data_IF_158511403424
#
_entry.id   IF_158511403424
#
_cell.length_a   1.000
_cell.length_b   1.000
_cell.length_c   1.000
_cell.angle_alpha   90.00
_cell.angle_beta   90.00
_cell.angle_gamma   90.00
#
_symmetry.space_group_name_H-M   'P 1'
#
loop_
_entity.id
_entity.type
_entity.pdbx_description
1 polymer ?
#
# COMPACT_ATOMS: atom_id res chain seq x y z
N UNK A 1 15.71 36.79 -66.47
CA UNK A 1 15.10 34.59 -66.98
C UNK A 1 16.06 34.20 -66.26
N UNK A 2 15.75 33.70 -64.69
CA UNK A 2 16.90 32.84 -63.55
C UNK A 2 16.81 31.58 -64.31
N UNK A 3 17.81 30.72 -64.48
CA UNK A 3 17.84 29.51 -64.62
C UNK A 3 17.80 28.71 -63.30
N UNK A 4 16.47 28.09 -63.22
CA UNK A 4 15.99 26.98 -62.50
C UNK A 4 17.27 25.98 -62.08
N UNK A 5 17.71 26.09 -60.43
CA UNK A 5 18.70 24.71 -60.28
C UNK A 5 18.25 23.45 -60.07
N UNK A 6 18.40 22.85 -60.95
CA UNK A 6 17.54 21.17 -61.26
C UNK A 6 18.53 20.76 -59.74
N UNK A 7 17.67 20.13 -58.90
CA UNK A 7 17.62 19.98 -57.93
C UNK A 7 18.32 18.40 -57.93
N UNK A 8 19.57 17.91 -57.70
CA UNK A 8 19.82 16.80 -57.79
C UNK A 8 19.58 15.71 -57.03
N UNK A 9 18.26 14.50 -57.86
CA UNK A 9 17.97 13.64 -57.27
C UNK A 9 18.51 12.58 -56.30
N UNK A 10 18.13 12.15 -55.09
CA UNK A 10 18.84 11.67 -54.10
C UNK A 10 19.28 10.15 -54.76
N UNK A 11 20.61 10.38 -55.10
CA UNK A 11 21.20 8.76 -55.61
C UNK A 11 20.92 7.52 -54.15
N UNK A 12 20.44 6.26 -54.84
CA UNK A 12 20.47 5.24 -54.36
C UNK A 12 21.64 4.87 -53.28
N UNK A 13 21.80 5.10 -52.26
CA UNK A 13 22.79 4.71 -51.33
C UNK A 13 22.68 2.77 -51.78
N UNK A 14 23.64 2.65 -52.07
CA UNK A 14 24.13 1.04 -51.89
C UNK A 14 23.92 0.26 -50.43
N UNK A 15 23.24 -0.78 -50.40
CA UNK A 15 22.75 -1.12 -49.03
C UNK A 15 23.83 -1.69 -48.25
N UNK A 16 24.85 -2.07 -48.88
CA UNK A 16 26.57 -1.90 -47.74
C UNK A 16 26.86 -0.44 -47.48
N UNK A 17 26.57 0.44 -47.87
CA UNK A 17 26.70 2.43 -47.71
C UNK A 17 25.61 2.07 -46.08
N UNK A 18 24.75 1.98 -46.55
CA UNK A 18 23.88 2.15 -45.19
C UNK A 18 24.08 1.19 -44.12
N UNK A 19 24.60 0.03 -44.29
CA UNK A 19 24.77 -1.29 -43.12
C UNK A 19 25.94 -0.43 -42.40
N UNK A 20 26.73 -0.02 -43.35
CA UNK A 20 28.36 0.76 -42.65
C UNK A 20 27.83 1.64 -41.54
N UNK A 21 26.61 2.75 -41.78
CA UNK A 21 26.31 3.94 -41.29
C UNK A 21 25.67 3.11 -39.95
N UNK A 22 24.82 2.28 -40.18
CA UNK A 22 24.09 1.33 -39.25
C UNK A 22 25.36 1.05 -38.50
N UNK A 23 26.06 0.45 -38.68
CA UNK A 23 27.34 0.25 -37.65
C UNK A 23 27.71 1.09 -36.41
N UNK A 24 28.52 2.38 -37.71
CA UNK A 24 28.24 3.58 -36.45
C UNK A 24 27.62 3.80 -35.88
N UNK A 25 26.34 3.98 -35.95
CA UNK A 25 24.89 4.39 -35.32
C UNK A 25 24.96 3.48 -34.05
N UNK A 26 25.23 2.38 -34.38
CA UNK A 26 25.09 0.98 -32.98
C UNK A 26 26.16 1.43 -31.95
N UNK A 27 27.25 1.95 -32.95
CA UNK A 27 28.52 2.22 -31.60
C UNK A 27 28.62 3.44 -31.17
N UNK A 28 27.99 4.40 -31.04
CA UNK A 28 27.02 5.30 -30.44
C UNK A 28 25.90 4.98 -29.41
N UNK A 29 24.88 4.71 -29.77
CA UNK A 29 23.91 4.17 -29.24
C UNK A 29 23.81 3.13 -28.46
N UNK A 30 24.41 2.29 -28.03
CA UNK A 30 24.89 0.75 -27.28
C UNK A 30 25.52 0.88 -25.68
N UNK A 31 25.89 2.22 -25.65
CA UNK A 31 26.04 2.76 -24.52
C UNK A 31 25.32 3.45 -23.67
N UNK A 32 24.29 3.54 -24.43
CA UNK A 32 23.33 4.28 -23.73
C UNK A 32 21.89 3.48 -23.65
N UNK A 33 21.36 2.14 -24.45
CA UNK A 33 20.24 1.54 -25.04
C UNK A 33 20.69 0.15 -24.40
N UNK A 34 20.47 -0.20 -23.47
CA UNK A 34 20.33 -1.82 -22.95
C UNK A 34 20.00 -2.70 -24.00
N UNK A 35 18.59 -2.56 -24.32
CA UNK A 35 17.99 -3.26 -25.38
C UNK A 35 18.39 -3.32 -26.32
N UNK A 36 19.10 -2.53 -26.70
CA UNK A 36 19.91 -2.40 -27.91
C UNK A 36 20.83 -3.30 -28.01
N UNK A 37 21.74 -2.91 -27.05
CA UNK A 37 23.24 -3.57 -26.59
C UNK A 37 22.76 -5.12 -26.49
N UNK A 38 21.76 -5.59 -25.82
CA UNK A 38 21.51 -6.98 -25.78
C UNK A 38 20.95 -7.74 -27.03
N UNK A 39 20.15 -7.07 -28.18
CA UNK A 39 19.83 -7.30 -29.39
C UNK A 39 21.16 -7.86 -30.31
N UNK A 40 21.96 -6.54 -30.04
CA UNK A 40 23.07 -6.53 -30.94
C UNK A 40 24.02 -7.94 -30.40
N UNK A 41 23.95 -7.67 -29.10
CA UNK A 41 25.33 -8.90 -28.37
C UNK A 41 24.72 -10.12 -28.58
N UNK A 42 23.43 -10.36 -29.04
CA UNK A 42 22.85 -11.85 -29.25
C UNK A 42 23.34 -12.11 -30.81
N UNK A 43 22.89 -11.00 -31.47
CA UNK A 43 23.76 -10.96 -33.00
C UNK A 43 24.97 -11.47 -33.12
N UNK A 44 25.70 -10.76 -32.75
CA UNK A 44 27.26 -11.11 -32.93
C UNK A 44 27.76 -12.08 -31.83
N UNK A 45 26.51 -12.86 -30.74
CA UNK A 45 26.93 -14.47 -30.88
C UNK A 45 26.44 -15.24 -31.54
N UNK A 46 25.50 -14.97 -32.31
CA UNK A 46 25.00 -15.97 -33.26
C UNK A 46 26.25 -15.71 -34.53
N UNK A 47 26.71 -15.07 -35.11
CA UNK A 47 27.58 -15.13 -36.28
C UNK A 47 29.23 -14.78 -35.66
N UNK A 48 30.06 -15.55 -36.06
CA UNK A 48 31.41 -15.71 -35.54
C UNK A 48 32.39 -14.91 -36.30
N UNK A 49 31.78 -14.56 -37.51
CA UNK A 49 32.60 -13.49 -38.82
C UNK A 49 32.10 -12.35 -38.32
N UNK A 50 30.97 -12.14 -38.36
CA UNK A 50 30.30 -10.49 -37.56
C UNK A 50 30.89 -10.29 -36.23
N UNK A 51 31.20 -10.98 -35.56
CA UNK A 51 32.05 -11.23 -33.73
C UNK A 51 33.21 -10.31 -34.40
N UNK A 52 34.27 -11.32 -34.66
CA UNK A 52 35.16 -10.86 -35.71
C UNK A 52 35.45 -9.64 -36.10
N UNK A 53 34.88 -9.48 -36.66
CA UNK A 53 35.04 -7.92 -37.70
C UNK A 53 34.37 -6.66 -36.60
N UNK A 54 33.67 -6.97 -35.61
CA UNK A 54 33.15 -6.00 -35.09
C UNK A 54 33.14 -6.34 -33.25
N UNK A 55 34.91 -6.64 -32.94
CA UNK A 55 34.87 -7.61 -31.77
C UNK A 55 34.55 -6.18 -30.41
N UNK A 56 35.16 -4.72 -30.99
CA UNK A 56 34.94 -3.66 -30.72
C UNK A 56 33.64 -3.50 -29.87
N UNK A 57 32.93 -3.40 -30.76
CA UNK A 57 31.02 -3.57 -30.62
C UNK A 57 30.56 -4.59 -29.69
N UNK A 58 31.00 -5.89 -29.71
CA UNK A 58 31.01 -6.67 -28.93
C UNK A 58 31.49 -6.38 -27.54
N UNK A 59 32.88 -6.07 -27.22
CA UNK A 59 33.15 -5.83 -25.79
C UNK A 59 32.02 -4.48 -25.42
N UNK A 60 32.09 -3.61 -25.90
CA UNK A 60 31.17 -2.65 -25.81
C UNK A 60 30.01 -2.85 -25.38
N UNK A 61 29.26 -3.97 -26.08
CA UNK A 61 28.09 -4.04 -25.60
C UNK A 61 28.02 -4.97 -24.31
N UNK A 62 29.33 -5.91 -23.88
CA UNK A 62 29.30 -6.38 -22.47
C UNK A 62 29.44 -5.16 -21.25
N UNK A 63 30.42 -3.92 -21.69
CA UNK A 63 30.33 -3.42 -20.65
C UNK A 63 28.95 -2.31 -20.22
N UNK A 64 28.19 -2.50 -21.45
CA UNK A 64 27.42 -1.61 -21.34
C UNK A 64 26.02 -1.93 -20.47
N UNK A 65 25.86 -3.33 -20.37
CA UNK A 65 25.16 -4.01 -19.75
C UNK A 65 25.11 -4.51 -18.33
N UNK A 66 26.75 -4.76 -17.96
CA UNK A 66 27.24 -4.72 -16.62
C UNK A 66 26.93 -3.14 -16.17
N UNK A 67 27.25 -1.96 -16.47
CA UNK A 67 27.19 -0.83 -16.14
C UNK A 67 25.61 -0.27 -15.82
N UNK A 68 24.58 -0.61 -16.82
CA UNK A 68 23.49 -0.70 -16.63
C UNK A 68 22.84 -1.82 -15.51
N UNK A 69 23.38 -2.79 -15.61
CA UNK A 69 22.78 -3.97 -14.10
C UNK A 69 23.22 -2.94 -13.09
N UNK A 70 24.09 -2.29 -12.70
CA UNK A 70 24.96 -1.97 -12.02
C UNK A 70 23.80 -0.44 -11.40
N UNK A 71 23.62 0.57 -12.92
CA UNK A 71 22.64 1.13 -11.96
C UNK A 71 21.18 1.07 -11.48
N UNK A 72 20.93 -0.41 -12.37
CA UNK A 72 19.09 -0.85 -12.03
C UNK A 72 19.35 -1.43 -10.63
N UNK A 73 20.38 -2.03 -10.50
CA UNK A 73 20.77 -2.93 -8.87
C UNK A 73 20.38 -1.21 -7.61
N UNK A 74 21.35 -0.41 -8.13
CA UNK A 74 21.20 0.91 -6.83
C UNK A 74 19.94 1.91 -7.29
N UNK A 75 19.18 1.57 -8.13
CA UNK A 75 18.17 2.30 -8.37
C UNK A 75 16.75 1.48 -7.58
N UNK A 76 16.95 -0.16 -7.87
CA UNK A 76 15.92 -0.72 -7.12
C UNK A 76 16.60 -0.94 -5.76
N UNK A 77 17.37 -0.51 -5.12
CA UNK A 77 17.23 -0.65 -3.51
C UNK A 77 16.70 0.52 -2.94
N UNK A 78 17.18 2.01 -4.22
CA UNK A 78 16.28 3.23 -3.76
C UNK A 78 14.61 2.98 -3.52
N UNK A 79 14.40 2.43 -4.75
CA UNK A 79 13.18 2.34 -5.19
C UNK A 79 12.51 1.64 -4.10
N UNK A 80 12.85 0.57 -3.22
CA UNK A 80 12.21 -0.21 -2.17
C UNK A 80 12.42 0.56 -0.76
N UNK A 81 13.37 0.91 -0.84
CA UNK A 81 13.71 1.78 0.64
C UNK A 81 12.51 2.59 0.60
N UNK A 82 13.00 3.78 -0.59
CA UNK A 82 11.47 4.85 -0.37
C UNK A 82 10.18 4.02 -0.90
N UNK A 83 10.03 3.16 -0.72
CA UNK A 83 8.57 2.20 -1.21
C UNK A 83 8.01 2.18 0.75
N UNK A 84 9.34 1.33 1.26
CA UNK A 84 9.13 1.16 2.55
C UNK A 84 9.09 2.19 3.81
N UNK A 85 9.63 3.02 3.19
CA UNK A 85 9.60 4.14 3.97
C UNK A 85 7.99 5.22 3.77
N UNK A 86 7.42 5.20 2.55
CA UNK A 86 6.21 6.08 2.35
C UNK A 86 5.44 4.99 2.87
N UNK A 87 5.24 3.40 2.76
CA UNK A 87 4.31 3.02 3.46
C UNK A 87 4.63 2.96 5.28
N UNK A 88 5.46 2.71 5.46
CA UNK A 88 6.24 3.33 7.50
C UNK A 88 5.03 4.25 7.50
N UNK A 89 5.48 5.63 6.98
CA UNK A 89 4.81 6.87 7.18
C UNK A 89 3.51 7.05 7.04
N UNK A 90 2.99 6.68 6.00
CA UNK A 90 1.50 6.90 5.67
C UNK A 90 0.66 5.70 6.21
N UNK A 91 0.98 4.62 6.09
CA UNK A 91 0.18 3.55 6.17
C UNK A 91 0.52 3.01 7.91
N UNK A 92 1.51 2.03 8.31
CA UNK A 92 1.85 1.81 9.46
C UNK A 92 1.73 2.87 10.58
N UNK A 93 2.50 3.88 10.29
CA UNK A 93 2.25 5.06 11.45
C UNK A 93 0.94 5.28 12.25
N UNK A 94 -0.21 5.99 11.19
CA UNK A 94 -1.58 6.13 11.72
C UNK A 94 -2.61 4.84 11.97
N UNK A 95 -1.83 3.64 11.28
CA UNK A 95 -2.78 2.57 11.56
C UNK A 95 -2.24 2.38 13.93
N UNK A 96 -0.97 2.28 13.46
CA UNK A 96 -0.96 1.99 15.26
C UNK A 96 -1.08 3.32 16.17
N UNK A 97 -0.76 4.70 15.85
CA UNK A 97 -1.57 5.57 15.80
C UNK A 97 -2.81 5.66 16.78
N UNK A 98 -4.19 5.40 15.65
CA UNK A 98 -5.38 5.16 15.85
C UNK A 98 -5.53 4.27 16.79
N UNK A 99 -5.15 2.94 16.55
CA UNK A 99 -5.09 1.63 17.84
C UNK A 99 -4.74 1.61 19.01
N UNK A 100 -3.66 2.43 19.15
CA UNK A 100 -2.87 2.88 20.34
C UNK A 100 -3.93 3.81 21.33
N UNK A 101 -4.24 4.82 20.34
CA UNK A 101 -5.75 5.99 20.63
C UNK A 101 -6.85 5.24 21.33
N UNK A 102 -7.35 4.32 20.18
CA UNK A 102 -8.79 3.54 20.61
C UNK A 102 -8.27 2.85 22.12
N UNK A 103 -7.40 2.15 22.15
CA UNK A 103 -6.95 1.54 23.40
C UNK A 103 -6.95 1.93 24.50
N UNK A 104 -6.09 3.30 24.61
CA UNK A 104 -6.51 4.44 25.39
C UNK A 104 -7.33 4.79 25.86
N UNK A 105 -8.55 4.90 25.12
CA UNK A 105 -9.82 5.31 25.33
C UNK A 105 -10.57 4.74 25.94
N UNK A 106 -10.43 2.76 25.38
CA UNK A 106 -10.85 1.87 26.55
C UNK A 106 -10.57 1.60 27.52
N UNK A 107 -8.84 2.06 27.94
CA UNK A 107 -8.83 2.33 29.46
C UNK A 107 -9.29 3.22 30.31
N UNK A 108 -9.04 4.83 29.47
CA UNK A 108 -9.77 5.50 29.92
C UNK A 108 -11.43 5.17 30.49
N UNK A 109 -11.68 5.01 29.84
CA UNK A 109 -13.38 4.24 29.58
C UNK A 109 -13.75 3.90 31.40
N UNK A 110 -12.38 2.06 31.11
CA UNK A 110 -12.78 1.93 32.54
C UNK A 110 -11.88 2.23 33.70
N UNK A 111 -11.73 2.98 33.34
CA UNK A 111 -11.00 4.13 35.03
C UNK A 111 -12.05 5.30 35.21
N UNK A 112 -13.14 6.05 34.39
CA UNK A 112 -14.18 6.68 34.42
C UNK A 112 -14.70 5.85 35.95
N UNK A 113 -15.20 6.86 36.92
CA UNK A 113 -15.76 6.59 37.91
C UNK A 113 -16.95 5.91 37.76
N UNK A 114 -17.71 4.81 38.08
CA UNK A 114 -19.00 3.84 37.36
C UNK A 114 -19.43 5.22 37.95
N UNK A 115 -20.46 6.19 37.05
CA UNK A 115 -20.94 7.51 37.54
C UNK A 115 -22.48 6.53 37.91
N UNK A 116 -22.73 6.49 38.70
CA UNK A 116 -24.09 5.84 39.24
C UNK A 116 -25.71 6.43 38.66
N UNK A 117 -24.96 6.73 37.23
CA UNK A 117 -25.84 6.41 35.81
C UNK A 117 -26.06 5.61 35.12
N UNK A 118 -26.66 4.60 35.64
CA UNK A 118 -27.24 2.88 35.63
C UNK A 118 -28.16 3.11 33.97
N UNK A 119 -27.71 2.41 33.72
CA UNK A 119 -28.57 2.88 32.34
C UNK A 119 -30.51 2.12 32.39
N UNK A 120 -30.31 1.33 33.53
CA UNK A 120 -31.57 0.96 34.27
C UNK A 120 -32.20 1.74 34.28
N UNK A 121 -32.03 3.06 35.03
CA UNK A 121 -32.70 4.00 35.22
C UNK A 121 -33.26 5.14 34.44
N UNK A 122 -32.33 5.28 33.51
CA UNK A 122 -32.83 6.21 32.30
C UNK A 122 -34.16 5.32 31.54
N UNK A 123 -33.72 3.65 31.33
CA UNK A 123 -34.68 3.12 30.95
C UNK A 123 -35.77 2.65 31.43
N UNK A 124 -35.95 2.72 32.63
CA UNK A 124 -37.32 2.30 34.06
C UNK A 124 -37.97 4.05 33.52
N UNK A 125 -37.19 5.31 33.37
CA UNK A 125 -37.53 6.44 33.23
C UNK A 125 -38.41 6.49 32.05
N UNK A 126 -38.01 5.98 30.64
CA UNK A 126 -38.31 6.02 29.48
C UNK A 126 -39.62 5.30 29.61
N UNK A 127 -39.54 3.98 30.04
CA UNK A 127 -40.63 2.99 29.78
C UNK A 127 -41.66 3.85 31.14
N UNK A 128 -41.69 4.47 31.85
CA UNK A 128 -42.67 4.97 32.74
C UNK A 128 -42.96 6.03 32.23
N UNK A 129 -42.53 6.56 31.00
CA UNK A 129 -43.27 7.58 30.54
C UNK A 129 -43.79 7.56 29.62
N UNK A 130 -43.50 6.20 29.03
CA UNK A 130 -44.54 5.72 28.04
C UNK A 130 -45.94 5.33 28.34
N UNK A 131 -46.87 5.50 27.73
CA UNK A 131 -48.96 5.97 28.14
C UNK A 131 -48.51 4.49 27.45
N UNK A 132 -48.45 3.78 26.83
CA UNK A 132 -49.03 2.38 26.54
C UNK A 132 -48.91 1.51 27.42
N UNK A 133 -47.72 1.34 27.97
CA UNK A 133 -47.02 0.81 29.49
C UNK A 133 -47.64 1.49 30.56
N UNK A 134 -48.44 2.38 30.67
CA UNK A 134 -49.31 2.60 31.75
C UNK A 134 -50.55 2.33 32.01
N UNK A 135 -51.05 2.35 30.33
CA UNK A 135 -52.30 2.09 30.31
C UNK A 135 -52.46 0.53 30.60
N UNK A 136 -51.35 -0.38 29.71
CA UNK A 136 -51.28 -1.96 30.18
C UNK A 136 -51.42 -1.99 31.75
N UNK A 137 -50.08 -1.12 32.41
CA UNK A 137 -50.37 -1.63 34.04
C UNK A 137 -51.76 -1.07 34.68
N UNK A 138 -52.23 -0.28 34.11
CA UNK A 138 -54.05 -0.09 34.79
C UNK A 138 -54.74 -1.29 34.30
N UNK A 139 -54.94 -1.54 33.20
CA UNK A 139 -55.63 -2.90 33.16
C UNK A 139 -54.87 -4.24 33.85
N UNK A 140 -54.04 -4.07 34.25
CA UNK A 140 -53.63 -5.67 35.23
C UNK A 140 -53.42 -5.39 36.63
N UNK A 141 -53.79 -4.08 37.34
CA UNK A 141 -54.76 -3.84 38.96
C UNK A 141 -55.94 -4.29 38.88
N UNK A 142 -56.27 -5.76 39.22
CA UNK A 142 -57.67 -6.15 39.89
C UNK A 142 -57.36 -6.38 41.15
N UNK A 143 -58.38 -6.02 41.87
CA UNK A 143 -58.37 -5.49 43.21
C UNK A 143 -57.82 -6.68 44.59
N UNK A 144 -56.91 -6.13 45.06
CA UNK A 144 -56.39 -7.33 46.59
C UNK A 144 -56.25 -6.33 47.32
N UNK A 145 -56.94 -5.90 47.92
CA UNK A 145 -55.92 -4.86 49.27
C UNK A 145 -55.53 -6.84 50.45
N UNK A 146 -54.58 -5.87 51.09
CA UNK A 146 -54.67 -6.22 52.55
C UNK A 146 -53.33 -7.64 52.33
N UNK A 147 -52.35 -7.52 52.74
CA UNK A 147 -51.36 -8.22 53.61
C UNK A 147 -50.29 -7.83 53.50
N UNK A 148 -49.43 -7.00 54.20
CA UNK A 148 -47.84 -6.91 54.82
C UNK A 148 -47.22 -7.89 55.54
N UNK A 149 -46.19 -8.45 54.55
CA UNK A 149 -45.69 -9.33 54.75
C UNK A 149 -43.80 -8.99 55.23
N UNK A 150 -43.37 -8.44 55.74
CA UNK A 150 -41.92 -8.48 56.25
C UNK A 150 -40.99 -8.82 55.51
N UNK A 151 -40.03 -7.51 55.62
CA UNK A 151 -38.86 -7.29 55.35
C UNK A 151 -37.74 -9.04 55.63
N UNK A 152 -37.31 -9.56 55.01
CA UNK A 152 -35.76 -10.67 55.77
C UNK A 152 -34.54 -10.14 54.80
N UNK A 153 -33.92 -9.43 55.60
CA UNK A 153 -32.70 -9.38 55.80
C UNK A 153 -31.64 -10.79 56.19
N UNK A 154 -30.84 -11.00 54.65
CA UNK A 154 -29.99 -12.25 55.10
C UNK A 154 -28.77 -11.98 54.85
N UNK A 155 -27.86 -11.81 55.61
CA UNK A 155 -26.42 -11.21 55.61
C UNK A 155 -25.74 -12.57 54.80
N UNK A 156 -24.26 -12.25 54.68
CA UNK A 156 -23.33 -13.25 53.89
C UNK A 156 -23.07 -13.93 54.67
N UNK A 157 -21.98 -14.83 54.23
CA UNK A 157 -20.73 -14.61 54.35
C UNK A 157 -19.98 -15.14 53.45
N UNK A 158 -18.46 -13.83 53.38
CA UNK A 158 -17.30 -13.89 52.57
C UNK A 158 -16.69 -15.60 52.54
N UNK A 159 -16.17 -15.69 52.08
CA UNK A 159 -15.05 -16.92 51.34
C UNK A 159 -14.10 -16.81 51.06
N UNK A 160 -13.32 -16.74 52.44
CA UNK A 160 -11.47 -16.57 53.00
C UNK A 160 -11.16 -17.21 51.94
N UNK A 161 -9.88 -16.62 51.67
CA UNK A 161 -8.29 -16.96 51.05
C UNK A 161 -7.86 -18.04 51.58
N UNK A 162 -7.16 -19.61 51.10
CA UNK A 162 -5.83 -19.95 51.52
C UNK A 162 -4.97 -19.88 49.96
N UNK A 163 -3.82 -19.36 50.49
CA UNK A 163 -2.84 -20.27 50.29
C UNK A 163 -2.01 -20.99 49.14
#
# INVERSE_FOLDING_TARGET
MSPSSLRPKPRRTSVATEEERAWISFYQRVGQDATLAAEVLAQLEADVEMKRMHLALYLSCRESLRSHAVREQRNARIGRFVRRMLHGLFVVMPRTVGRKLKRGGDIAVACLPEADAEPALAQVRRLASDPELRAARGAFEPASGGTAVASAAAGCPKVRAAE
#
